data_IF_716496409458
#
_entry.id   IF_716496409458
#
_cell.length_a   1.000
_cell.length_b   1.000
_cell.length_c   1.000
_cell.angle_alpha   90.00
_cell.angle_beta   90.00
_cell.angle_gamma   90.00
#
_symmetry.space_group_name_H-M   'P 1'
#
loop_
_entity.id
_entity.type
_entity.pdbx_description
1 polymer ?
#
# COMPACT_ATOMS: atom_id res chain seq x y z
N UNK A 1 -72.28 -1.42 -10.99
CA UNK A 1 -73.11 -2.57 -11.63
C UNK A 1 -72.11 -3.14 -11.30
N UNK A 2 -71.82 -5.03 -10.69
CA UNK A 2 -71.89 -6.02 -10.52
C UNK A 2 -70.54 -6.54 -12.01
N UNK A 3 -69.79 -7.18 -11.74
CA UNK A 3 -69.15 -8.48 -12.15
C UNK A 3 -69.71 -9.46 -13.20
N UNK A 4 -68.90 -10.38 -13.85
CA UNK A 4 -67.71 -10.89 -13.77
C UNK A 4 -66.94 -11.72 -15.55
N UNK A 5 -66.34 -11.89 -15.58
CA UNK A 5 -65.98 -13.40 -15.77
C UNK A 5 -64.43 -13.78 -15.91
N UNK A 6 -63.74 -14.70 -15.13
CA UNK A 6 -62.52 -15.63 -15.51
C UNK A 6 -62.02 -16.61 -16.47
N UNK A 7 -60.92 -16.81 -16.51
CA UNK A 7 -60.57 -18.07 -17.02
C UNK A 7 -59.12 -17.75 -17.06
N UNK A 8 -58.10 -18.85 -16.68
CA UNK A 8 -56.30 -18.70 -16.74
C UNK A 8 -56.01 -19.17 -17.52
N UNK A 9 -55.11 -18.96 -17.89
CA UNK A 9 -54.03 -20.28 -18.30
C UNK A 9 -52.60 -20.49 -17.70
N UNK A 10 -51.82 -21.26 -17.65
CA UNK A 10 -50.52 -21.93 -17.17
C UNK A 10 -49.75 -21.47 -18.36
N UNK A 11 -48.57 -21.04 -18.80
CA UNK A 11 -47.72 -21.68 -18.76
C UNK A 11 -46.06 -20.62 -18.51
N UNK A 12 -44.73 -21.29 -18.41
CA UNK A 12 -43.39 -20.91 -17.72
C UNK A 12 -43.12 -19.98 -18.95
N UNK A 13 -42.32 -19.00 -18.41
CA UNK A 13 -41.10 -19.27 -19.28
C UNK A 13 -39.78 -17.59 -18.42
N UNK A 14 -39.14 -18.17 -17.91
CA UNK A 14 -37.50 -17.31 -17.79
C UNK A 14 -37.06 -16.32 -17.44
N UNK A 15 -36.81 -16.04 -16.47
CA UNK A 15 -35.92 -15.70 -16.70
C UNK A 15 -35.67 -13.90 -16.41
N UNK A 16 -35.30 -13.49 -15.42
CA UNK A 16 -34.38 -12.22 -15.28
C UNK A 16 -33.63 -12.45 -13.55
N UNK A 17 -32.63 -13.27 -13.77
CA UNK A 17 -31.63 -13.37 -12.83
C UNK A 17 -31.06 -11.90 -12.56
N UNK A 18 -31.54 -10.73 -11.66
CA UNK A 18 -30.92 -9.57 -11.43
C UNK A 18 -29.43 -9.73 -11.85
N UNK A 19 -28.53 -8.99 -12.43
CA UNK A 19 -27.44 -9.14 -12.43
C UNK A 19 -27.06 -7.52 -11.38
N UNK A 20 -26.93 -8.30 -10.68
CA UNK A 20 -26.05 -7.52 -9.02
C UNK A 20 -24.89 -7.09 -9.56
N UNK A 21 -25.02 -6.03 -10.78
CA UNK A 21 -24.07 -5.41 -10.89
C UNK A 21 -23.50 -4.23 -9.95
N UNK A 22 -22.67 -5.50 -8.93
CA UNK A 22 -21.60 -4.83 -8.09
C UNK A 22 -21.03 -3.79 -8.58
N UNK A 23 -21.04 -2.78 -8.86
CA UNK A 23 -19.94 -1.56 -9.18
C UNK A 23 -18.83 -1.88 -8.23
N UNK A 24 -18.00 -2.28 -8.28
CA UNK A 24 -16.82 -2.31 -7.01
C UNK A 24 -16.29 -0.62 -6.73
N UNK A 25 -16.52 -0.33 -6.42
CA UNK A 25 -16.00 1.45 -5.97
C UNK A 25 -15.28 1.06 -5.89
N UNK A 26 -14.44 2.00 -6.84
CA UNK A 26 -12.70 1.71 -6.92
C UNK A 26 -12.80 2.59 -5.89
N UNK A 27 -12.31 2.40 -4.76
CA UNK A 27 -11.83 3.36 -3.50
C UNK A 27 -10.39 4.32 -4.21
N UNK A 28 -10.82 5.53 -4.56
CA UNK A 28 -9.64 6.56 -5.00
C UNK A 28 -8.34 6.22 -4.16
N UNK A 29 -7.31 6.07 -5.00
CA UNK A 29 -5.95 6.38 -4.45
C UNK A 29 -5.71 7.08 -3.68
N UNK A 30 -5.25 6.25 -2.76
CA UNK A 30 -5.28 7.14 -0.75
C UNK A 30 -3.75 6.61 -0.50
N UNK A 31 -3.39 7.87 0.16
CA UNK A 31 -1.69 7.31 1.06
C UNK A 31 -2.51 7.04 2.16
N UNK A 32 -3.46 7.04 2.95
CA UNK A 32 -4.36 6.34 4.15
C UNK A 32 -4.09 5.11 3.71
N UNK A 33 -3.93 3.96 5.02
CA UNK A 33 -3.56 3.17 4.81
C UNK A 33 -2.54 1.88 5.66
N UNK A 34 -2.67 0.74 5.76
CA UNK A 34 -1.91 -0.37 6.46
C UNK A 34 -1.23 -0.91 5.22
N UNK A 35 0.38 -0.84 5.12
CA UNK A 35 1.13 -1.29 3.79
C UNK A 35 2.12 -1.87 4.14
N UNK A 36 2.97 -2.83 4.04
CA UNK A 36 3.72 -4.11 3.85
C UNK A 36 4.91 -3.97 2.76
N UNK A 37 6.00 -4.04 2.96
CA UNK A 37 6.99 -3.87 1.66
C UNK A 37 6.95 -5.10 0.71
N UNK A 38 6.62 -4.96 -0.42
CA UNK A 38 6.42 -5.95 -1.23
C UNK A 38 8.19 -5.81 -2.09
N UNK A 39 8.76 -5.13 -2.26
CA UNK A 39 10.29 -4.90 -2.99
C UNK A 39 10.74 -3.94 -2.74
N UNK A 40 12.16 -4.36 -2.44
CA UNK A 40 13.35 -3.46 -2.13
C UNK A 40 14.12 -3.46 -3.68
N UNK A 41 14.30 -1.88 -4.32
CA UNK A 41 15.18 -1.48 -5.02
C UNK A 41 16.30 -0.77 -4.67
N UNK A 42 17.19 -1.37 -5.14
CA UNK A 42 18.36 -0.05 -4.80
C UNK A 42 19.83 -1.22 -5.32
N UNK A 43 21.08 -0.44 -5.61
CA UNK A 43 21.97 -0.39 -5.82
C UNK A 43 22.78 -2.22 -5.58
N UNK A 44 22.25 -2.08 -4.35
CA UNK A 44 23.13 -3.25 -3.45
C UNK A 44 22.07 -4.88 -3.75
N UNK A 45 20.50 -4.40 -3.97
CA UNK A 45 19.34 -5.75 -4.14
C UNK A 45 19.68 -5.89 -5.83
N UNK A 46 20.08 -4.91 -6.83
CA UNK A 46 20.06 -5.17 -8.14
C UNK A 46 21.39 -6.14 -8.76
N UNK A 47 22.31 -5.83 -7.88
CA UNK A 47 23.36 -6.40 -7.99
C UNK A 47 23.98 -7.83 -6.89
N UNK A 48 22.98 -8.23 -6.27
CA UNK A 48 22.31 -9.32 -5.10
C UNK A 48 23.77 -11.20 -5.88
N UNK A 49 23.62 -11.10 -6.81
CA UNK A 49 24.32 -12.69 -7.62
C UNK A 49 25.64 -11.86 -7.37
N UNK A 50 25.95 -10.29 -7.58
CA UNK A 50 27.63 -10.17 -7.88
C UNK A 50 28.77 -10.14 -6.22
N UNK A 51 27.48 -9.84 -5.29
CA UNK A 51 28.24 -9.52 -3.73
C UNK A 51 28.76 -10.96 -3.67
N UNK A 52 29.81 -10.74 -2.61
CA UNK A 52 30.61 -11.78 -1.75
C UNK A 52 29.40 -12.68 -0.85
N UNK A 53 29.90 -14.20 -0.76
CA UNK A 53 28.78 -14.94 -0.28
C UNK A 53 28.44 -14.44 1.24
N UNK A 54 29.15 -13.98 1.74
CA UNK A 54 29.10 -13.90 3.10
C UNK A 54 27.95 -12.66 3.37
N UNK A 55 28.95 -11.45 2.61
CA UNK A 55 27.35 -10.10 2.15
C UNK A 55 26.23 -10.68 1.48
N UNK A 56 25.78 -11.29 0.67
CA UNK A 56 25.03 -12.04 -0.03
C UNK A 56 24.02 -12.45 0.97
N UNK A 57 24.75 -13.54 2.09
CA UNK A 57 23.59 -14.21 3.10
C UNK A 57 23.26 -12.90 4.27
N UNK A 58 24.05 -11.95 4.66
CA UNK A 58 24.18 -10.81 5.52
C UNK A 58 22.54 -10.11 4.40
N UNK A 59 22.79 -10.14 3.33
CA UNK A 59 21.44 -8.77 3.32
C UNK A 59 20.45 -9.72 3.12
N UNK A 60 20.41 -10.72 2.12
CA UNK A 60 19.23 -11.40 2.08
C UNK A 60 18.11 -11.96 3.40
N UNK A 61 18.97 -11.95 4.78
CA UNK A 61 18.44 -11.95 5.55
C UNK A 61 18.15 -11.00 5.96
N UNK A 62 18.97 -9.77 5.83
CA UNK A 62 18.06 -8.36 5.92
C UNK A 62 16.72 -8.37 5.32
N UNK A 63 16.52 -8.86 4.09
CA UNK A 63 15.77 -8.39 2.93
C UNK A 63 14.45 -9.02 3.93
N UNK A 64 14.66 -10.09 4.08
CA UNK A 64 13.40 -11.09 4.71
C UNK A 64 12.97 -10.13 5.95
N UNK A 65 14.07 -9.92 7.06
CA UNK A 65 13.45 -9.34 7.98
C UNK A 65 12.46 -7.86 8.06
N UNK A 66 13.37 -7.17 6.77
CA UNK A 66 12.55 -5.87 6.50
C UNK A 66 11.09 -6.45 6.04
N UNK A 67 10.98 -7.70 4.96
CA UNK A 67 9.61 -7.93 4.36
C UNK A 67 9.25 -8.43 5.49
N UNK A 68 9.19 -9.15 6.62
CA UNK A 68 8.29 -9.47 7.03
C UNK A 68 7.78 -8.46 8.89
N UNK A 69 8.60 -8.03 9.00
CA UNK A 69 8.83 -7.26 10.21
C UNK A 69 8.34 -5.44 10.06
N UNK A 70 8.16 -5.41 8.57
CA UNK A 70 8.08 -3.76 8.20
C UNK A 70 6.10 -3.41 8.30
N UNK A 71 6.19 -2.01 8.26
CA UNK A 71 4.87 -1.62 7.93
C UNK A 71 5.09 0.19 7.38
N UNK A 72 3.93 0.77 7.33
CA UNK A 72 3.80 1.90 7.08
C UNK A 72 2.25 2.03 7.12
N UNK A 73 1.87 2.84 8.34
CA UNK A 73 0.44 3.15 8.87
C UNK A 73 0.39 4.29 8.50
N UNK A 74 -0.44 4.61 7.65
CA UNK A 74 -0.57 6.29 7.71
C UNK A 74 -2.13 6.03 8.03
N UNK A 75 -2.84 7.67 8.79
CA UNK A 75 -4.18 7.50 9.60
C UNK A 75 -4.80 8.51 8.91
N UNK A 76 -5.66 8.79 8.67
CA UNK A 76 -6.87 9.76 8.44
C UNK A 76 -6.61 11.22 9.34
N UNK A 77 -6.15 11.27 10.02
CA UNK A 77 -6.16 12.30 11.30
C UNK A 77 -4.51 12.67 10.85
N UNK A 78 -3.81 12.21 9.88
CA UNK A 78 -2.33 12.84 9.24
C UNK A 78 -1.49 12.42 10.41
N UNK A 79 -1.64 11.64 10.93
CA UNK A 79 -0.47 10.50 11.86
C UNK A 79 0.05 9.79 10.74
N UNK A 80 1.42 9.23 11.29
CA UNK A 80 2.29 7.88 10.62
C UNK A 80 2.37 6.97 11.66
N UNK A 81 3.15 5.65 11.55
CA UNK A 81 3.58 4.91 12.08
C UNK A 81 4.46 4.09 11.16
N UNK A 82 5.98 3.57 11.21
CA UNK A 82 6.64 3.43 10.51
C UNK A 82 7.08 2.33 10.83
N UNK A 83 7.26 0.99 10.72
CA UNK A 83 8.27 0.14 11.44
C UNK A 83 9.28 -0.63 10.44
N UNK A 84 10.31 -0.81 10.96
CA UNK A 84 11.40 -1.15 9.22
C UNK A 84 12.19 -2.23 9.93
N UNK A 85 12.34 -3.08 9.48
CA UNK A 85 12.47 -4.54 10.64
C UNK A 85 12.68 -4.68 11.82
N UNK A 86 13.12 -5.12 12.43
CA UNK A 86 13.18 -5.79 14.06
C UNK A 86 13.76 -3.89 14.59
N UNK A 87 13.29 -2.51 14.36
CA UNK A 87 13.90 -1.80 15.21
C UNK A 87 12.91 -1.82 16.20
N UNK A 88 13.26 -1.46 17.36
CA UNK A 88 12.52 -1.73 18.78
C UNK A 88 11.24 -0.46 18.70
N UNK A 89 11.35 0.50 18.24
CA UNK A 89 10.78 1.67 18.57
C UNK A 89 10.22 2.22 17.05
N UNK A 90 8.70 2.53 16.94
CA UNK A 90 8.41 2.59 15.50
C UNK A 90 8.69 4.12 15.06
N UNK A 91 8.72 4.68 13.95
CA UNK A 91 8.88 6.18 14.02
C UNK A 91 7.53 6.66 13.49
N UNK A 92 7.40 7.44 14.19
CA UNK A 92 6.19 8.26 14.48
C UNK A 92 6.21 9.53 13.93
N UNK A 93 4.84 10.30 13.82
CA UNK A 93 4.68 11.70 13.53
C UNK A 93 3.77 12.34 12.59
N UNK A 94 3.59 13.47 12.03
CA UNK A 94 2.72 13.56 10.74
C UNK A 94 2.85 13.52 9.48
N UNK A 95 1.80 13.20 8.76
CA UNK A 95 1.92 13.24 7.23
C UNK A 95 1.65 14.19 6.74
N UNK A 96 1.62 14.67 5.53
CA UNK A 96 0.84 15.19 4.46
C UNK A 96 1.09 14.83 3.06
N UNK A 97 0.50 14.93 1.98
CA UNK A 97 0.70 14.21 0.41
C UNK A 97 0.09 15.17 -0.20
N UNK A 98 1.36 15.71 -1.24
CA UNK A 98 0.96 16.70 -2.54
C UNK A 98 1.01 16.04 -3.99
N UNK A 99 -0.45 15.90 -4.36
CA UNK A 99 -1.11 15.30 -5.34
C UNK A 99 -0.16 15.79 -6.44
N UNK A 100 -0.08 17.04 -6.73
CA UNK A 100 0.72 17.94 -7.49
C UNK A 100 1.76 17.53 -8.06
N UNK A 101 2.39 17.55 -7.22
CA UNK A 101 4.15 17.21 -7.10
C UNK A 101 4.56 16.04 -6.49
N UNK A 102 3.37 15.17 -6.48
CA UNK A 102 3.66 14.05 -6.44
C UNK A 102 4.48 13.44 -5.05
N UNK A 103 4.58 14.33 -3.88
CA UNK A 103 5.38 14.61 -3.08
C UNK A 103 4.74 13.77 -1.46
N UNK A 104 5.22 12.80 -0.94
CA UNK A 104 4.52 12.43 0.50
C UNK A 104 5.93 13.45 1.60
N UNK A 105 5.36 14.26 2.44
CA UNK A 105 6.07 14.58 3.39
C UNK A 105 6.11 14.31 4.92
N UNK A 106 6.91 13.37 5.40
CA UNK A 106 7.08 12.84 6.55
C UNK A 106 7.87 13.81 7.55
N UNK A 107 7.06 14.34 8.66
CA UNK A 107 7.65 15.37 9.82
C UNK A 107 7.35 14.34 10.95
N UNK A 108 8.35 14.31 11.67
CA UNK A 108 8.74 13.25 12.42
C UNK A 108 8.22 14.22 14.07
N UNK A 109 8.47 13.60 15.55
CA UNK A 109 8.27 14.19 16.70
C UNK A 109 9.35 15.12 16.88
N UNK A 110 10.58 15.50 16.57
CA UNK A 110 11.55 16.37 16.60
C UNK A 110 11.37 17.73 15.78
N UNK A 111 9.78 17.31 14.39
CA UNK A 111 9.80 18.33 13.58
C UNK A 111 10.59 18.98 12.21
N UNK A 112 11.49 17.84 12.59
CA UNK A 112 12.51 17.32 10.93
C UNK A 112 11.77 17.09 9.68
N UNK A 113 11.18 17.71 8.73
CA UNK A 113 10.17 17.21 8.09
C UNK A 113 11.24 16.21 6.65
N UNK A 114 11.14 15.08 5.96
CA UNK A 114 11.64 14.34 4.78
C UNK A 114 10.30 14.16 3.83
N UNK A 115 11.21 14.36 2.36
CA UNK A 115 10.29 14.77 1.25
C UNK A 115 10.51 13.40 1.25
N UNK A 116 9.83 12.28 0.15
CA UNK A 116 9.69 11.29 -0.77
C UNK A 116 9.13 11.57 -1.97
N UNK A 117 9.77 11.23 -3.08
CA UNK A 117 8.63 11.22 -4.28
C UNK A 117 7.96 10.03 -4.26
N UNK A 118 7.16 10.02 -4.64
CA UNK A 118 5.24 8.86 -5.01
C UNK A 118 5.26 9.09 -6.56
N UNK A 119 6.39 7.57 -6.66
CA UNK A 119 6.22 7.23 -8.16
C UNK A 119 4.90 6.89 -8.89
N UNK A 120 4.02 5.96 -7.69
CA UNK A 120 2.81 5.50 -8.04
C UNK A 120 1.84 4.53 -6.96
N UNK A 121 0.32 5.56 -6.90
CA UNK A 121 0.08 5.77 -5.70
C UNK A 121 -1.92 4.99 -6.35
N UNK A 122 -2.23 3.53 -5.70
CA UNK A 122 -3.03 3.00 -6.30
C UNK A 122 -3.84 2.18 -5.24
N UNK A 123 -4.87 1.54 -5.20
CA UNK A 123 -5.88 0.38 -4.57
C UNK A 123 -4.25 -0.44 -3.89
N UNK A 124 -4.02 -1.08 -4.89
CA UNK A 124 -3.04 -2.51 -4.94
C UNK A 124 -1.40 -2.35 -4.52
N UNK A 125 -1.23 -0.77 -5.34
CA UNK A 125 0.44 -0.28 -5.45
C UNK A 125 1.00 0.96 -4.55
N UNK A 126 1.96 1.11 -3.46
CA UNK A 126 1.86 2.36 -3.18
C UNK A 126 3.87 2.84 -3.44
N UNK A 127 4.18 3.13 -5.07
CA UNK A 127 5.47 3.25 -4.91
C UNK A 127 6.06 4.41 -4.75
N UNK A 128 7.32 4.29 -3.62
CA UNK A 128 7.73 5.73 -3.44
C UNK A 128 9.26 5.45 -3.64
N UNK A 129 9.96 6.45 -3.78
CA UNK A 129 11.21 7.00 -4.06
C UNK A 129 12.02 7.89 -2.86
N UNK A 130 12.59 6.86 -2.07
CA UNK A 130 13.76 7.88 -1.39
C UNK A 130 15.51 8.19 -1.64
N UNK A 131 15.72 9.33 -1.02
CA UNK A 131 17.02 9.97 -1.91
C UNK A 131 17.79 9.91 -0.20
N UNK A 132 18.84 9.30 -0.26
CA UNK A 132 19.77 9.19 0.72
C UNK A 132 20.71 10.91 0.26
N UNK A 133 20.38 11.69 1.22
CA UNK A 133 21.34 12.66 1.01
C UNK A 133 22.30 13.06 1.57
N UNK A 134 23.23 11.92 2.16
CA UNK A 134 24.71 12.21 2.43
C UNK A 134 25.54 11.60 0.60
N UNK A 135 24.89 10.73 0.25
CA UNK A 135 25.48 10.09 -0.56
C UNK A 135 24.93 9.67 -1.99
N UNK A 136 23.41 10.42 -1.96
CA UNK A 136 22.83 10.63 -3.15
C UNK A 136 22.06 9.30 -3.68
N UNK A 137 22.28 8.35 -2.94
CA UNK A 137 21.50 7.16 -3.22
C UNK A 137 20.35 6.84 -3.15
N UNK A 138 19.63 6.60 -4.03
CA UNK A 138 18.17 6.08 -4.16
C UNK A 138 17.81 4.66 -4.03
N UNK A 139 16.87 4.12 -3.14
CA UNK A 139 16.08 3.58 -2.77
C UNK A 139 14.44 3.81 -3.45
N UNK A 140 14.55 2.73 -4.13
CA UNK A 140 12.66 2.57 -4.24
C UNK A 140 11.87 1.37 -3.79
N UNK A 141 11.14 1.67 -3.33
CA UNK A 141 10.01 0.92 -2.18
C UNK A 141 9.10 0.32 -3.14
N UNK A 142 8.23 -0.85 -3.13
CA UNK A 142 7.07 -0.77 -3.31
C UNK A 142 6.50 -1.43 -2.15
N UNK A 143 5.37 -1.32 -1.96
CA UNK A 143 4.41 -1.09 -0.81
C UNK A 143 2.74 -2.12 -1.46
N UNK A 144 2.72 -2.56 -0.74
CA UNK A 144 1.05 -3.32 -1.16
C UNK A 144 0.59 -3.17 0.10
N UNK A 145 -1.37 -3.20 0.14
CA UNK A 145 -1.85 -2.90 1.29
C UNK A 145 -1.41 -4.39 2.37
N UNK A 146 -1.59 -4.07 3.52
CA UNK A 146 -1.25 -5.35 4.22
C UNK A 146 -2.89 -5.82 4.04
N UNK A 147 -3.13 -7.16 3.33
CA UNK A 147 -4.56 -7.54 3.26
C UNK A 147 -4.24 -8.40 4.97
N UNK A 148 -5.69 -8.16 5.66
CA UNK A 148 -5.83 -8.31 6.74
C UNK A 148 -5.09 -9.30 7.88
N UNK A 149 -4.04 -9.26 8.36
CA UNK A 149 -2.99 -9.89 9.40
C UNK A 149 -2.74 -8.81 10.00
N UNK A 150 -4.03 -8.30 10.56
CA UNK A 150 -3.55 -7.53 11.91
C UNK A 150 -3.72 -8.05 13.36
N UNK A 151 -2.83 -8.29 14.25
CA UNK A 151 -2.62 -9.21 15.32
C UNK A 151 -4.06 -9.29 15.63
#
# INVERSE_FOLDING_TARGET
MWFTVSLGFWEKAYGQQDSLDIAVQSTPPSVVGYWKIALIENEMTLALDTLPAKVRQQLTQRLKEMHSHSYFDFREDGQYEIVMGYQPTPARGQWRYDAANKHLYITNSTGSEKVIEVERLSSQQFIIKTVNIEDGRSSRLTLVPAIQDQP
#
